data_IF_236193324053
#
_entry.id   IF_236193324053
#
_cell.length_a   1.000
_cell.length_b   1.000
_cell.length_c   1.000
_cell.angle_alpha   90.00
_cell.angle_beta   90.00
_cell.angle_gamma   90.00
#
_symmetry.space_group_name_H-M   'P 1'
#
loop_
_entity.id
_entity.type
_entity.pdbx_description
1 polymer ?
#
# COMPACT_ATOMS: atom_id res chain seq x y z
N UNK A 1 -27.80 -17.15 -24.25
CA UNK A 1 -26.83 -17.50 -22.64
C UNK A 1 -26.72 -15.81 -22.21
N UNK A 2 -27.89 -16.04 -21.11
CA UNK A 2 -27.39 -14.44 -20.51
C UNK A 2 -26.47 -14.53 -19.54
N UNK A 3 -25.04 -14.05 -19.51
CA UNK A 3 -24.39 -14.06 -18.46
C UNK A 3 -24.40 -13.08 -17.55
N UNK A 4 -24.84 -14.18 -16.25
CA UNK A 4 -24.92 -12.71 -15.34
C UNK A 4 -23.53 -12.92 -14.64
N UNK A 5 -23.39 -11.30 -14.88
CA UNK A 5 -22.17 -10.31 -14.92
C UNK A 5 -22.64 -10.38 -13.04
N UNK A 6 -22.22 -11.22 -11.99
CA UNK A 6 -22.46 -11.05 -10.52
C UNK A 6 -21.71 -9.76 -10.65
N UNK A 7 -22.35 -8.58 -10.94
CA UNK A 7 -21.36 -6.88 -10.13
C UNK A 7 -21.08 -7.26 -8.72
N UNK A 8 -20.11 -8.15 -8.37
CA UNK A 8 -19.14 -8.02 -7.07
C UNK A 8 -18.89 -6.10 -6.72
N UNK A 9 -19.23 -5.58 -6.01
CA UNK A 9 -18.54 -4.27 -5.49
C UNK A 9 -17.65 -4.60 -5.40
N UNK A 10 -16.42 -3.78 -6.58
CA UNK A 10 -15.27 -3.80 -6.38
C UNK A 10 -14.57 -3.45 -4.82
N UNK A 11 -14.20 -3.80 -3.52
CA UNK A 11 -13.50 -2.94 -2.82
C UNK A 11 -12.50 -2.04 -3.31
N UNK A 12 -12.49 -0.63 -3.24
CA UNK A 12 -11.43 0.00 -3.15
C UNK A 12 -10.59 -0.25 -2.26
N UNK A 13 -10.93 -0.52 -1.13
CA UNK A 13 -9.41 -1.14 -0.04
C UNK A 13 -10.04 -2.14 0.01
N UNK A 14 -8.73 -2.71 0.72
CA UNK A 14 -8.59 -4.57 0.85
C UNK A 14 -7.74 -4.57 2.18
N UNK A 15 -7.14 -5.27 2.70
CA UNK A 15 -6.14 -6.03 3.49
C UNK A 15 -5.00 -6.09 2.76
N UNK A 16 -3.69 -6.32 3.33
CA UNK A 16 -2.90 -7.28 2.45
C UNK A 16 -2.93 -8.61 2.68
N UNK A 17 -3.68 -9.40 3.75
CA UNK A 17 -4.12 -10.76 3.50
C UNK A 17 -5.08 -11.04 2.21
N UNK A 18 -5.97 -9.97 1.91
CA UNK A 18 -7.21 -9.90 0.78
C UNK A 18 -6.57 -9.63 -0.50
N UNK A 19 -5.21 -8.88 -0.51
CA UNK A 19 -4.34 -8.62 -1.56
C UNK A 19 -3.60 -9.91 -1.95
N UNK A 20 -2.97 -10.80 -0.93
CA UNK A 20 -2.69 -11.59 -1.34
C UNK A 20 -3.43 -12.87 -1.78
N UNK A 21 -4.49 -13.14 -0.88
CA UNK A 21 -5.77 -13.97 -1.80
C UNK A 21 -6.34 -13.71 -2.92
N UNK A 22 -6.16 -12.33 -3.53
CA UNK A 22 -6.40 -11.96 -4.53
C UNK A 22 -5.27 -12.00 -5.76
N UNK A 23 -4.26 -11.59 -5.27
CA UNK A 23 -3.27 -12.22 -6.89
C UNK A 23 -1.92 -12.75 -6.39
N UNK A 24 -1.99 -13.19 -4.83
CA UNK A 24 -0.88 -14.09 -4.55
C UNK A 24 -0.72 -15.63 -4.92
N UNK A 25 -0.94 -16.00 -5.91
CA UNK A 25 -1.15 -17.19 -6.26
C UNK A 25 0.04 -17.89 -6.83
N UNK A 26 1.03 -16.65 -7.50
CA UNK A 26 1.94 -16.63 -7.92
C UNK A 26 3.35 -16.36 -7.57
N UNK A 27 3.03 -16.02 -6.04
CA UNK A 27 3.88 -15.27 -4.81
C UNK A 27 4.45 -16.66 -4.22
N UNK A 28 5.94 -16.29 -3.87
CA UNK A 28 6.56 -17.26 -3.02
C UNK A 28 5.92 -17.03 -1.87
N UNK A 29 6.21 -18.00 -0.35
CA UNK A 29 6.04 -17.90 0.24
C UNK A 29 6.37 -16.82 1.40
N UNK A 30 7.61 -16.81 0.91
CA UNK A 30 8.43 -15.75 1.82
C UNK A 30 8.16 -14.40 1.48
N UNK A 31 7.88 -14.44 -0.07
CA UNK A 31 7.31 -12.70 -0.47
C UNK A 31 5.75 -12.79 0.41
N UNK A 32 5.01 -13.77 0.24
CA UNK A 32 3.71 -13.60 0.91
C UNK A 32 3.64 -13.34 2.40
N UNK A 33 4.98 -13.97 3.42
CA UNK A 33 4.87 -13.63 5.07
C UNK A 33 5.68 -12.40 4.80
N UNK A 34 6.39 -11.65 4.32
CA UNK A 34 7.07 -10.25 4.20
C UNK A 34 5.62 -9.50 4.12
N UNK A 35 4.87 -9.86 3.12
CA UNK A 35 3.51 -8.54 2.63
C UNK A 35 2.81 -8.91 3.65
N UNK A 36 2.78 -9.72 4.03
CA UNK A 36 1.81 -10.00 5.87
C UNK A 36 2.32 -9.15 7.17
N UNK A 37 3.81 -8.79 7.27
CA UNK A 37 3.83 -7.68 8.34
C UNK A 37 3.34 -6.65 8.03
N UNK A 38 3.08 -6.26 7.10
CA UNK A 38 1.92 -4.54 6.46
C UNK A 38 0.92 -4.55 7.22
N UNK A 39 0.31 -5.86 7.18
CA UNK A 39 -1.12 -5.98 7.74
C UNK A 39 -1.54 -5.37 8.62
N UNK A 40 -0.85 -5.33 9.30
CA UNK A 40 -1.01 -4.43 11.40
C UNK A 40 -1.16 -3.19 11.00
N UNK A 41 -0.35 -2.77 9.98
CA UNK A 41 -0.42 -0.95 10.13
C UNK A 41 -0.81 -0.38 8.93
N UNK A 42 -0.92 -1.39 7.45
CA UNK A 42 -1.20 -0.61 6.69
C UNK A 42 -2.50 -1.37 6.41
N UNK A 43 -3.17 -1.18 4.90
CA UNK A 43 -4.23 -1.36 4.07
C UNK A 43 -3.88 -0.99 2.55
N UNK A 44 -4.44 -1.57 1.74
CA UNK A 44 -4.33 -1.48 0.32
C UNK A 44 -5.51 -0.31 0.06
N UNK A 45 -5.81 0.33 -1.20
CA UNK A 45 -6.41 1.28 -1.85
C UNK A 45 -6.00 1.02 -3.25
N UNK A 46 -7.17 1.28 -4.09
CA UNK A 46 -7.54 1.11 -6.04
C UNK A 46 -8.52 1.73 -6.10
N UNK A 47 -7.74 2.38 -7.34
CA UNK A 47 -8.86 3.24 -7.67
C UNK A 47 -9.26 2.80 -9.73
N UNK A 48 -8.36 2.63 -10.17
CA UNK A 48 -8.58 2.70 -11.75
C UNK A 48 -7.81 1.15 -12.30
N UNK A 49 -6.98 1.07 -11.86
CA UNK A 49 -6.30 -0.22 -12.12
C UNK A 49 -7.11 -1.39 -10.95
N UNK A 50 -7.44 -2.70 -11.35
CA UNK A 50 -7.15 -3.20 -10.31
C UNK A 50 -6.71 -4.22 -9.33
N UNK A 51 -5.47 -4.50 -10.28
CA UNK A 51 -3.92 -4.80 -9.91
C UNK A 51 -2.94 -3.92 -9.72
N UNK A 52 -3.09 -2.51 -9.31
CA UNK A 52 -2.27 -1.80 -8.98
C UNK A 52 -2.87 -1.03 -7.29
N UNK A 53 -2.07 -0.53 -6.32
CA UNK A 53 -2.67 -0.66 -5.02
C UNK A 53 -1.58 0.23 -4.34
N UNK A 54 -2.07 1.53 -3.70
CA UNK A 54 -1.12 2.37 -2.91
C UNK A 54 -1.25 1.78 -1.51
N UNK A 55 -0.55 1.87 -0.85
CA UNK A 55 -0.03 1.25 0.65
C UNK A 55 -0.46 2.41 1.39
N UNK A 56 -0.87 2.42 2.42
CA UNK A 56 -1.95 3.18 3.30
C UNK A 56 -1.39 2.92 5.10
N UNK A 57 -1.78 3.76 6.14
CA UNK A 57 -1.74 3.84 7.54
C UNK A 57 -3.25 3.56 7.52
N UNK A 58 -3.58 2.75 8.55
CA UNK A 58 -5.27 2.24 8.84
C UNK A 58 -5.73 3.07 9.74
N UNK A 59 -4.78 4.37 10.22
CA UNK A 59 -5.59 5.34 11.08
C UNK A 59 -5.73 6.82 10.13
N UNK A 60 -5.33 6.32 8.91
CA UNK A 60 -5.60 7.96 7.88
C UNK A 60 -4.71 9.06 8.56
N UNK A 61 -3.64 8.78 8.76
CA UNK A 61 -2.71 10.19 9.59
C UNK A 61 -2.57 10.95 8.54
N UNK A 62 -2.47 12.46 8.84
CA UNK A 62 -2.48 13.74 7.77
C UNK A 62 -1.56 14.45 8.25
N UNK A 63 -0.77 14.56 7.08
CA UNK A 63 0.13 15.92 7.39
C UNK A 63 0.41 17.17 6.68
N UNK A 64 1.02 17.93 7.47
CA UNK A 64 1.40 19.25 6.54
C UNK A 64 2.07 19.34 5.81
N UNK A 65 1.64 19.06 4.93
CA UNK A 65 2.65 19.09 3.01
C UNK A 65 2.68 20.58 2.44
N UNK A 66 2.70 21.70 3.50
CA UNK A 66 3.14 22.93 2.88
C UNK A 66 4.85 23.19 3.17
N UNK A 67 5.54 23.63 2.09
CA UNK A 67 7.22 23.54 2.12
C UNK A 67 7.08 24.23 2.63
N UNK A 68 6.48 25.09 4.32
CA UNK A 68 7.54 26.01 5.07
C UNK A 68 7.03 27.20 4.80
N UNK A 69 6.58 27.59 3.61
CA UNK A 69 5.89 29.16 3.50
C UNK A 69 5.09 29.55 3.84
N UNK A 70 5.44 29.51 5.23
CA UNK A 70 4.32 30.12 6.01
C UNK A 70 3.94 31.46 5.76
N UNK A 71 4.11 32.56 4.77
CA UNK A 71 3.89 33.77 4.28
C UNK A 71 2.83 33.58 3.27
N UNK A 72 1.33 33.41 3.37
CA UNK A 72 0.66 34.03 3.31
C UNK A 72 -0.72 33.09 3.83
N UNK A 73 -2.14 33.97 4.35
CA UNK A 73 -2.74 33.23 4.75
C UNK A 73 -3.61 32.02 4.03
N UNK A 74 -3.04 31.34 2.89
CA UNK A 74 -3.46 29.67 2.50
C UNK A 74 -3.64 28.83 3.53
N UNK A 75 -4.26 28.15 3.79
CA UNK A 75 -4.56 26.97 4.53
C UNK A 75 -3.70 25.60 4.67
N UNK A 76 -3.15 25.22 5.49
CA UNK A 76 -2.59 23.87 5.57
C UNK A 76 -2.88 23.22 4.60
N UNK A 77 -2.46 22.16 4.02
CA UNK A 77 -2.57 21.22 3.23
C UNK A 77 -2.60 20.24 3.77
N UNK A 78 -3.05 19.73 4.48
CA UNK A 78 -2.96 18.17 5.22
C UNK A 78 -3.68 17.45 4.33
N UNK A 79 -2.41 16.39 4.10
CA UNK A 79 -2.88 15.36 3.12
C UNK A 79 -2.40 13.65 4.10
N UNK A 80 -2.92 12.64 3.50
CA UNK A 80 -2.59 11.27 3.59
C UNK A 80 -1.24 11.05 3.05
N UNK A 81 -0.58 9.99 3.72
CA UNK A 81 0.70 9.51 3.40
C UNK A 81 0.02 8.34 2.68
N UNK A 82 0.45 7.70 1.06
CA UNK A 82 1.32 6.50 0.88
C UNK A 82 2.50 6.09 0.60
N UNK A 83 2.80 4.99 1.19
CA UNK A 83 4.02 4.07 1.38
C UNK A 83 4.43 3.69 0.65
N UNK A 84 4.30 4.02 -0.80
CA UNK A 84 4.20 2.93 -1.84
C UNK A 84 3.11 2.16 -2.80
N UNK A 85 3.47 2.14 -4.22
CA UNK A 85 2.26 1.63 -4.70
C UNK A 85 2.46 0.21 -5.13
N UNK A 86 1.86 -0.63 -4.80
CA UNK A 86 2.15 -2.38 -5.27
C UNK A 86 1.22 -2.40 -7.27
N UNK A 87 1.83 -3.32 -8.28
CA UNK A 87 0.93 -3.84 -8.70
C UNK A 87 1.69 -5.34 -9.10
N UNK A 88 0.45 -6.32 -9.48
CA UNK A 88 1.00 -7.20 -10.23
C UNK A 88 0.35 -7.41 -11.49
N UNK A 89 1.99 -7.79 -12.25
CA UNK A 89 1.49 -7.84 -13.76
C UNK A 89 1.91 -9.37 -13.96
N UNK A 90 0.88 -9.78 -14.50
CA UNK A 90 0.93 -11.62 -15.31
C UNK A 90 1.84 -12.78 -14.06
N UNK A 91 1.04 -11.95 -12.95
CA UNK A 91 1.35 -13.22 -11.44
C UNK A 91 2.90 -12.71 -10.79
N UNK A 92 3.20 -11.98 -11.04
CA UNK A 92 4.34 -11.31 -10.49
C UNK A 92 4.02 -9.81 -9.90
N UNK A 93 4.97 -9.77 -8.72
CA UNK A 93 4.61 -8.50 -7.84
C UNK A 93 5.88 -7.22 -8.43
N UNK A 94 5.23 -6.20 -8.58
CA UNK A 94 6.18 -4.77 -8.60
C UNK A 94 6.24 -3.76 -7.89
N UNK A 95 6.63 -2.70 -7.45
CA UNK A 95 6.72 -1.49 -6.96
C UNK A 95 7.12 -0.52 -8.00
N UNK A 96 5.78 0.50 -8.12
CA UNK A 96 6.00 1.50 -8.99
C UNK A 96 6.99 2.55 -8.42
N UNK A 97 7.25 3.16 -9.73
CA UNK A 97 8.51 4.25 -9.26
C UNK A 97 7.54 5.87 -8.53
N UNK A 98 6.49 5.73 -8.17
CA UNK A 98 5.73 6.80 -7.63
C UNK A 98 3.88 5.98 -7.03
N UNK A 99 3.71 6.57 -6.12
CA UNK A 99 2.76 6.24 -5.70
C UNK A 99 0.89 7.12 -6.18
N UNK A 100 0.05 7.11 -6.12
CA UNK A 100 -1.08 7.70 -6.48
C UNK A 100 -0.62 9.18 -5.70
N UNK A 101 -0.45 10.47 -5.89
CA UNK A 101 -0.91 11.85 -6.02
C UNK A 101 -2.23 12.58 -6.24
N UNK A 102 -3.07 13.12 -5.12
CA UNK A 102 -3.74 13.92 -5.37
C UNK A 102 -4.24 15.32 -4.14
N UNK A 103 -4.71 15.94 -4.46
CA UNK A 103 -5.20 16.62 -3.24
C UNK A 103 -5.66 15.91 -2.05
N UNK A 104 -5.93 15.01 -1.75
CA UNK A 104 -6.17 14.57 -0.51
C UNK A 104 -4.45 13.00 0.00
N UNK A 105 -3.65 12.96 -1.11
CA UNK A 105 -2.75 12.01 -0.82
C UNK A 105 -1.58 12.17 -1.38
N UNK A 106 -0.29 12.29 -0.87
CA UNK A 106 0.34 12.36 -1.61
C UNK A 106 2.00 11.21 -1.15
N UNK A 107 3.03 10.71 -1.91
CA UNK A 107 3.79 10.21 -1.23
C UNK A 107 4.70 10.76 -0.32
N UNK A 108 4.90 9.38 0.86
CA UNK A 108 5.68 9.41 1.73
C UNK A 108 6.99 10.18 1.44
N UNK A 109 7.94 11.02 2.24
CA UNK A 109 8.85 11.25 1.78
C UNK A 109 9.67 9.55 2.40
N UNK A 110 10.93 9.18 0.94
CA UNK A 110 11.70 8.09 1.31
C UNK A 110 11.22 6.59 0.39
N UNK A 111 10.01 7.14 -0.04
CA UNK A 111 9.46 6.40 -0.94
C UNK A 111 10.55 5.76 -2.30
N UNK A 112 10.52 6.96 -2.87
CA UNK A 112 11.76 6.88 -3.81
C UNK A 112 12.78 6.39 -3.38
N UNK A 113 13.71 6.75 -2.77
CA UNK A 113 14.48 5.93 -1.85
C UNK A 113 14.34 4.91 -1.97
N UNK A 114 13.50 3.93 -1.30
CA UNK A 114 12.96 2.62 -2.05
C UNK A 114 13.52 2.14 -3.42
N UNK A 115 12.69 3.39 -3.83
CA UNK A 115 12.93 2.24 -5.51
C UNK A 115 13.62 2.75 -6.21
N UNK A 116 14.34 3.57 -5.69
CA UNK A 116 16.30 3.64 -6.58
C UNK A 116 16.69 3.06 -6.08
N UNK A 117 16.75 2.16 -4.47
CA UNK A 117 17.57 1.26 -4.64
C UNK A 117 17.63 -0.32 -5.36
N UNK A 118 16.31 -0.39 -6.05
CA UNK A 118 16.03 -1.83 -6.20
C UNK A 118 16.91 -1.93 -7.73
N UNK A 119 17.32 -3.12 -8.19
CA UNK A 119 17.72 -3.38 -9.27
C UNK A 119 17.27 -2.89 -10.52
N UNK A 120 17.66 -2.64 -11.35
CA UNK A 120 16.93 -2.42 -12.77
C UNK A 120 16.97 -3.30 -13.76
N UNK A 121 16.89 -4.45 -13.43
CA UNK A 121 16.99 -5.71 -14.10
C UNK A 121 15.83 -6.24 -14.57
N UNK A 122 15.24 -5.76 -14.01
CA UNK A 122 13.92 -6.32 -14.00
C UNK A 122 12.60 -5.41 -14.16
N UNK A 123 12.83 -4.23 -14.85
CA UNK A 123 12.18 -2.92 -15.14
C UNK A 123 10.73 -3.05 -15.96
N UNK A 124 9.85 -2.99 -15.43
CA UNK A 124 8.68 -2.75 -16.70
C UNK A 124 8.17 -1.46 -17.04
N UNK A 125 7.60 -1.22 -18.11
CA UNK A 125 6.68 -0.13 -18.00
C UNK A 125 5.22 -0.61 -17.93
N UNK A 126 3.84 -0.13 -17.21
CA UNK A 126 2.94 -0.56 -17.33
C UNK A 126 1.71 0.59 -16.99
N UNK A 127 1.13 0.73 -17.93
CA UNK A 127 -0.06 2.23 -17.67
C UNK A 127 0.54 3.59 -17.55
N UNK A 128 1.51 3.42 -18.22
CA UNK A 128 2.87 4.87 -17.70
C UNK A 128 3.31 4.99 -16.92
N UNK A 129 3.52 4.02 -16.02
CA UNK A 129 4.45 3.83 -14.66
C UNK A 129 5.78 2.64 -14.82
N UNK A 130 7.04 3.24 -13.89
CA UNK A 130 8.14 2.21 -14.18
C UNK A 130 7.57 1.25 -13.08
N UNK A 131 7.80 0.42 -13.00
CA UNK A 131 7.64 -1.14 -12.27
C UNK A 131 9.21 -1.62 -12.47
N UNK A 132 9.00 -2.08 -10.85
CA UNK A 132 10.55 -2.67 -10.73
C UNK A 132 9.62 -4.12 -9.62
N UNK A 133 10.44 -5.20 -10.07
CA UNK A 133 10.29 -6.19 -9.27
C UNK A 133 10.47 -6.30 -8.30
N UNK A 134 9.19 -7.50 -7.21
CA UNK A 134 9.65 -7.51 -6.00
C UNK A 134 9.57 -9.28 -5.85
N UNK A 135 10.57 -9.37 -5.31
CA UNK A 135 11.03 -10.78 -5.14
C UNK A 135 11.69 -11.05 -3.97
N UNK A 136 12.10 -12.45 -3.87
CA UNK A 136 13.12 -13.12 -3.37
C UNK A 136 14.27 -12.50 -2.00
N UNK A 137 14.82 -11.59 -3.43
CA UNK A 137 15.94 -11.12 -3.26
C UNK A 137 15.96 -9.42 -2.66
N UNK A 138 14.92 -8.99 -2.35
CA UNK A 138 14.37 -7.41 -2.05
C UNK A 138 13.57 -7.47 -1.54
N UNK A 139 12.11 -8.13 -0.86
CA UNK A 139 10.89 -8.13 -0.71
C UNK A 139 11.53 -7.50 1.06
N UNK A 140 12.40 -8.07 1.49
CA UNK A 140 13.00 -7.83 2.81
C UNK A 140 13.14 -6.56 3.08
N UNK A 141 14.02 -5.71 2.37
CA UNK A 141 14.18 -4.24 2.33
C UNK A 141 13.38 -3.73 2.16
N UNK A 142 12.33 -3.79 1.01
CA UNK A 142 11.29 -3.17 0.71
C UNK A 142 10.05 -3.12 1.51
N UNK A 143 10.05 -4.27 2.27
CA UNK A 143 8.93 -4.22 3.39
C UNK A 143 9.71 -3.43 4.94
N UNK A 144 10.46 -4.01 5.07
CA UNK A 144 11.33 -3.63 6.36
C UNK A 144 11.53 -1.76 6.08
N UNK A 145 11.95 -0.96 5.11
CA UNK A 145 11.98 0.28 4.99
C UNK A 145 10.75 0.86 5.00
N UNK A 146 9.69 0.08 4.74
CA UNK A 146 8.30 0.67 4.38
C UNK A 146 7.84 0.60 6.26
N UNK A 147 7.85 -0.11 6.64
CA UNK A 147 7.63 -0.34 7.94
C UNK A 147 8.43 0.26 9.08
N UNK A 148 9.16 0.51 8.63
CA UNK A 148 10.33 2.29 9.19
C UNK A 148 10.06 3.53 9.32
N UNK A 149 9.39 3.61 7.83
CA UNK A 149 8.70 5.09 7.62
C UNK A 149 7.12 5.27 7.75
N UNK A 150 6.70 4.10 8.18
CA UNK A 150 5.04 4.07 8.08
C UNK A 150 4.93 3.60 10.03
N UNK A 151 4.44 4.53 10.43
CA UNK A 151 4.11 4.83 12.11
C UNK A 151 3.39 3.64 12.63
N UNK A 152 3.91 3.59 14.16
CA UNK A 152 3.12 2.74 14.61
C UNK A 152 1.39 2.99 15.21
N UNK A 153 0.60 1.92 15.24
CA UNK A 153 -0.99 2.32 14.84
C UNK A 153 -1.01 2.74 16.74
N UNK A 154 -1.84 3.60 16.91
CA UNK A 154 -2.35 3.95 18.18
C UNK A 154 -2.31 3.21 19.31
N UNK A 155 -2.45 3.17 20.67
CA UNK A 155 -3.04 1.93 21.37
C UNK A 155 -4.28 2.20 21.16
N UNK A 156 -5.14 3.30 21.24
CA UNK A 156 -6.70 3.25 20.30
C UNK A 156 -6.59 2.19 19.83
N UNK A 157 -6.47 2.55 18.65
CA UNK A 157 -6.45 1.52 17.52
C UNK A 157 -5.73 -0.16 18.23
N UNK A 158 -5.02 -0.17 18.74
CA UNK A 158 -4.94 -1.66 19.28
C UNK A 158 -5.89 -2.04 20.09
N UNK A 159 -6.73 -1.40 21.14
CA UNK A 159 -7.55 -1.76 22.23
C UNK A 159 -8.89 -1.97 21.06
N UNK A 160 -9.09 -0.91 19.95
CA UNK A 160 -10.04 -1.51 19.36
C UNK A 160 -9.94 -2.87 18.52
N UNK A 161 -9.04 -3.01 17.39
CA UNK A 161 -8.89 -4.46 17.01
C UNK A 161 -8.79 -5.53 18.34
N UNK A 162 -8.31 -5.45 19.62
CA UNK A 162 -8.61 -6.80 20.17
C UNK A 162 -9.70 -6.86 20.89
N UNK A 163 -10.59 -5.73 21.48
CA UNK A 163 -12.27 -5.82 21.35
C UNK A 163 -12.57 -6.82 20.57
N UNK A 164 -12.76 -6.32 18.99
CA UNK A 164 -13.04 -6.96 17.71
C UNK A 164 -12.94 -8.61 17.35
N UNK A 165 -11.59 -8.96 18.11
CA UNK A 165 -11.00 -10.63 17.92
C UNK A 165 -11.74 -10.83 18.96
N UNK A 166 -11.93 -10.40 20.18
CA UNK A 166 -12.31 -11.07 21.78
C UNK A 166 -14.07 -11.59 21.29
N UNK A 167 -14.40 -10.16 20.57
CA UNK A 167 -16.02 -10.39 20.58
C UNK A 167 -16.09 -11.85 19.14
N UNK A 168 -15.38 -11.81 18.42
CA UNK A 168 -15.77 -13.17 17.42
C UNK A 168 -15.19 -14.02 17.71
N UNK A 169 -14.28 -14.02 18.90
CA UNK A 169 -13.94 -15.85 19.39
C UNK A 169 -15.08 -16.15 20.17
N UNK A 170 -16.34 -15.24 21.04
CA UNK A 170 -16.73 -16.01 21.32
C UNK A 170 -18.42 -15.84 20.87
N UNK A 171 -18.42 -16.06 20.08
CA UNK A 171 -19.37 -16.53 19.34
C UNK A 171 -18.91 -17.70 18.46
#
# INVERSE_FOLDING_TARGET
MITLVMKYRRKNSISIKSFIEEFGEEFSEHVKEKLMELDSRTFLTRKEFENRLDIKHVEHLKYDCSNGLANSGTAKQMKEYSYGELEVVEGALYLSEKSFESKEFVEAPGIDDIYSALGSEEMIEDNGKQLKKLDENNIDYVVDTILSICPEVSQKYIDIVKGMVERSNNR
#
